data_IF_769542842760
#
_entry.id   IF_769542842760
#
_cell.length_a   1.000
_cell.length_b   1.000
_cell.length_c   1.000
_cell.angle_alpha   90.00
_cell.angle_beta   90.00
_cell.angle_gamma   90.00
#
_symmetry.space_group_name_H-M   'P 1'
#
loop_
_entity.id
_entity.type
_entity.pdbx_description
1 polymer ?
#
# COMPACT_ATOMS: atom_id res chain seq x y z
N UNK A 1 -20.31 -0.62 7.17
CA UNK A 1 -19.82 -1.85 6.84
C UNK A 1 -21.20 -3.02 6.72
N UNK A 2 -22.33 -3.16 7.17
CA UNK A 2 -23.45 -3.56 6.96
C UNK A 2 -24.63 -2.89 5.70
N UNK A 3 -24.21 -1.98 5.38
CA UNK A 3 -25.07 -1.10 4.27
C UNK A 3 -24.31 -0.93 3.06
N UNK A 4 -23.13 -1.07 2.68
CA UNK A 4 -22.85 -1.14 1.58
C UNK A 4 -23.22 -2.00 0.97
N UNK A 5 -23.50 -3.34 1.12
CA UNK A 5 -23.54 -5.03 0.76
C UNK A 5 -25.21 -5.01 0.06
N UNK A 6 -26.25 -3.94 0.05
CA UNK A 6 -27.31 -4.22 -0.83
C UNK A 6 -27.57 -3.25 -1.58
N UNK A 7 -26.17 -2.93 -2.45
CA UNK A 7 -25.97 -2.13 -4.08
C UNK A 7 -26.16 -3.35 -5.36
N UNK A 8 -26.00 -4.83 -4.70
CA UNK A 8 -25.51 -5.84 -6.03
C UNK A 8 -26.25 -7.14 -6.01
N UNK A 9 -27.77 -6.81 -6.97
CA UNK A 9 -28.74 -7.71 -6.37
C UNK A 9 -28.23 -9.20 -7.50
N UNK A 10 -27.04 -9.20 -8.51
CA UNK A 10 -26.67 -10.35 -8.47
C UNK A 10 -25.33 -11.09 -7.53
N UNK A 11 -25.36 -10.28 -6.01
CA UNK A 11 -25.06 -11.45 -5.44
C UNK A 11 -25.82 -12.45 -4.41
N UNK A 12 -27.05 -11.99 -4.52
CA UNK A 12 -28.32 -12.05 -3.75
C UNK A 12 -28.80 -14.04 -4.35
N UNK A 13 -28.10 -13.89 -5.60
CA UNK A 13 -28.53 -15.63 -5.96
C UNK A 13 -27.23 -16.44 -5.89
N UNK A 14 -26.44 -16.03 -5.86
CA UNK A 14 -24.78 -16.98 -5.18
C UNK A 14 -25.03 -17.13 -4.02
N UNK A 15 -25.58 -16.28 -2.72
CA UNK A 15 -25.59 -16.45 -1.57
C UNK A 15 -26.86 -17.60 -1.17
N UNK A 16 -27.68 -17.70 -2.14
CA UNK A 16 -28.71 -19.04 -1.51
C UNK A 16 -28.31 -20.60 -2.03
N UNK A 17 -27.20 -20.74 -2.87
CA UNK A 17 -26.61 -22.13 -3.28
C UNK A 17 -25.04 -22.79 -2.51
N UNK A 18 -24.63 -21.70 -1.87
CA UNK A 18 -24.10 -22.50 -1.10
C UNK A 18 -23.61 -22.08 0.41
N UNK A 19 -24.53 -23.16 1.14
CA UNK A 19 -24.13 -22.76 2.59
C UNK A 19 -22.51 -22.80 3.63
N UNK A 20 -21.93 -22.00 2.55
CA UNK A 20 -20.68 -22.13 3.33
C UNK A 20 -20.72 -20.46 3.51
N UNK A 21 -20.18 -20.07 4.95
CA UNK A 21 -19.95 -18.84 5.44
C UNK A 21 -19.11 -18.33 5.02
N UNK A 22 -18.85 -16.99 3.89
CA UNK A 22 -18.29 -16.18 3.21
C UNK A 22 -17.14 -15.93 4.08
N UNK A 23 -17.08 -15.94 5.09
CA UNK A 23 -15.60 -15.81 5.95
C UNK A 23 -14.57 -16.73 5.47
N UNK A 24 -15.32 -18.04 5.50
CA UNK A 24 -14.09 -19.46 4.86
C UNK A 24 -13.70 -19.44 3.57
N UNK A 25 -14.21 -18.84 2.94
CA UNK A 25 -13.96 -18.80 1.67
C UNK A 25 -12.84 -17.65 1.29
N UNK A 26 -13.13 -16.48 1.62
CA UNK A 26 -11.95 -15.81 1.92
C UNK A 26 -10.38 -15.73 2.72
N UNK A 27 -11.02 -16.54 3.52
CA UNK A 27 -9.68 -17.42 4.62
C UNK A 27 -8.63 -18.04 3.77
N UNK A 28 -9.58 -18.79 3.07
CA UNK A 28 -9.06 -20.25 2.34
C UNK A 28 -8.59 -19.62 1.32
N UNK A 29 -9.00 -18.57 -0.03
CA UNK A 29 -8.60 -18.07 -0.70
C UNK A 29 -7.00 -17.20 -0.39
N UNK A 30 -6.94 -16.51 1.06
CA UNK A 30 -6.14 -15.67 1.48
C UNK A 30 -4.91 -16.73 1.65
N UNK A 31 -5.43 -17.81 2.45
CA UNK A 31 -4.48 -19.14 3.13
C UNK A 31 -4.01 -19.79 1.81
N UNK A 32 -4.29 -19.82 0.40
CA UNK A 32 -3.82 -20.45 -0.55
C UNK A 32 -2.91 -19.35 -1.32
N UNK A 33 -3.46 -18.11 -1.21
CA UNK A 33 -2.39 -17.04 -1.31
C UNK A 33 -1.20 -16.73 -0.98
N UNK A 34 -1.20 -17.11 0.44
CA UNK A 34 -0.06 -16.82 1.02
C UNK A 34 0.73 -18.13 1.04
N UNK A 35 -0.05 -19.25 0.80
CA UNK A 35 0.71 -20.60 0.55
C UNK A 35 1.39 -20.55 -0.59
N UNK A 36 1.11 -20.03 -1.60
CA UNK A 36 1.84 -19.82 -3.31
C UNK A 36 3.13 -18.49 -3.10
N UNK A 37 2.53 -17.71 -2.13
CA UNK A 37 4.06 -16.70 -2.05
C UNK A 37 4.65 -17.43 -1.51
N UNK A 38 4.69 -18.18 -0.16
CA UNK A 38 5.68 -19.31 0.65
C UNK A 38 6.12 -19.89 0.10
N UNK A 39 6.04 -20.75 -0.96
CA UNK A 39 6.31 -21.38 -2.32
C UNK A 39 7.08 -21.20 -3.11
N UNK A 40 6.89 -19.42 -3.43
CA UNK A 40 7.30 -18.92 -4.14
C UNK A 40 6.71 -18.93 -5.86
N UNK A 41 5.84 -19.66 -5.72
CA UNK A 41 5.40 -20.09 -6.91
C UNK A 41 4.34 -18.69 -7.58
N UNK A 42 5.17 -17.78 -8.81
CA UNK A 42 4.71 -16.66 -8.74
C UNK A 42 4.52 -15.63 -8.08
N UNK A 43 5.53 -15.75 -6.93
CA UNK A 43 5.43 -14.81 -5.59
C UNK A 43 5.50 -13.54 -6.25
N UNK A 44 6.52 -13.56 -7.13
CA UNK A 44 6.71 -11.54 -7.96
C UNK A 44 5.93 -11.27 -8.09
N UNK A 45 5.09 -11.81 -8.81
CA UNK A 45 3.56 -11.18 -9.48
C UNK A 45 2.38 -11.25 -8.43
N UNK A 46 2.22 -12.16 -7.94
CA UNK A 46 1.41 -12.24 -6.36
C UNK A 46 1.57 -11.06 -5.99
N UNK A 47 2.70 -11.14 -4.94
CA UNK A 47 3.36 -9.78 -4.34
C UNK A 47 3.11 -8.69 -4.89
N UNK A 48 3.06 -8.38 -5.86
CA UNK A 48 2.95 -6.68 -6.68
C UNK A 48 1.87 -6.61 -6.81
N UNK A 49 1.14 -7.48 -7.11
CA UNK A 49 -0.60 -7.79 -7.20
C UNK A 49 -1.15 -6.92 -6.37
N UNK A 50 -0.90 -7.74 -4.85
CA UNK A 50 -1.26 -7.60 -3.61
C UNK A 50 -1.26 -6.06 -3.21
N UNK A 51 0.32 -5.83 -3.38
CA UNK A 51 0.64 -4.54 -3.17
C UNK A 51 0.35 -3.30 -4.01
N UNK A 52 -0.49 -3.74 -4.91
CA UNK A 52 -1.18 -2.70 -5.89
C UNK A 52 -2.35 -2.56 -5.76
N UNK A 53 -3.11 -3.88 -5.79
CA UNK A 53 -4.50 -4.15 -5.46
C UNK A 53 -5.53 -3.40 -4.59
N UNK A 54 -4.73 -3.85 -3.29
CA UNK A 54 -5.23 -3.40 -1.69
C UNK A 54 -5.22 -2.26 -1.30
N UNK A 55 -4.43 -1.44 -1.61
CA UNK A 55 -3.84 0.07 -1.50
C UNK A 55 -4.83 0.74 -2.74
N UNK A 56 -4.67 0.22 -3.96
CA UNK A 56 -5.33 0.77 -4.58
C UNK A 56 -7.38 1.12 -4.58
N UNK A 57 -7.37 -0.73 -4.20
CA UNK A 57 -8.94 -0.09 -3.40
C UNK A 57 -9.23 1.00 -2.10
N UNK A 58 -8.22 1.12 -1.39
CA UNK A 58 -8.98 1.52 -0.30
C UNK A 58 -8.43 3.09 -0.70
N UNK A 59 -7.11 3.28 -1.88
CA UNK A 59 -6.66 4.47 -2.26
C UNK A 59 -8.32 5.39 -2.87
N UNK A 60 -9.08 4.50 -3.90
CA UNK A 60 -10.06 4.91 -4.66
C UNK A 60 -11.43 5.31 -3.65
N UNK A 61 -11.41 4.27 -2.69
CA UNK A 61 -12.06 4.78 -1.34
C UNK A 61 -12.18 5.90 -0.69
N UNK A 62 -10.72 6.18 -0.19
CA UNK A 62 -10.09 7.80 0.28
C UNK A 62 -11.23 8.53 -0.41
N UNK A 63 -10.77 8.46 -2.56
CA UNK A 63 -11.21 9.72 -3.00
C UNK A 63 -12.34 9.82 -3.44
N UNK A 64 -12.89 9.40 -2.83
CA UNK A 64 -14.72 9.58 -2.49
C UNK A 64 -15.45 10.02 -1.19
N UNK A 65 -13.90 10.01 -0.04
CA UNK A 65 -14.13 10.67 1.15
C UNK A 65 -13.50 11.45 1.64
N UNK A 66 -14.25 12.73 2.60
CA UNK A 66 -13.60 13.76 2.43
C UNK A 66 -12.12 14.13 3.48
N UNK A 67 -11.46 12.85 4.05
CA UNK A 67 -11.06 12.36 4.87
C UNK A 67 -9.09 13.38 4.39
N UNK A 68 -8.77 14.25 4.72
CA UNK A 68 -7.04 14.05 4.49
C UNK A 68 -5.97 13.23 5.20
N UNK A 69 -6.26 12.86 6.25
CA UNK A 69 -5.67 11.98 6.66
C UNK A 69 -5.40 10.57 6.07
N UNK A 70 -6.21 9.92 5.62
CA UNK A 70 -6.23 8.78 4.43
C UNK A 70 -5.55 8.81 3.35
N UNK A 71 -5.56 10.02 2.65
CA UNK A 71 -4.58 10.80 1.60
C UNK A 71 -3.19 10.58 1.72
N UNK A 72 -2.96 11.16 2.98
CA UNK A 72 -1.54 11.19 2.94
C UNK A 72 -0.72 9.72 3.48
N UNK A 73 -1.73 9.34 4.32
CA UNK A 73 -1.22 7.90 4.35
C UNK A 73 -0.79 6.80 3.07
N UNK A 74 -1.40 6.61 2.17
CA UNK A 74 -1.76 6.02 0.47
C UNK A 74 -0.68 6.34 0.09
N UNK A 75 -0.73 8.11 0.04
CA UNK A 75 0.55 8.30 -0.63
C UNK A 75 1.78 8.03 0.00
N UNK A 76 1.47 8.41 1.21
CA UNK A 76 3.32 7.75 1.95
C UNK A 76 3.29 5.87 1.71
N UNK A 77 2.37 5.27 1.57
CA UNK A 77 2.97 3.83 1.03
C UNK A 77 2.95 3.66 0.15
N UNK A 78 2.52 4.49 -1.55
CA UNK A 78 2.89 4.61 -2.69
C UNK A 78 4.36 5.00 -2.80
N UNK A 79 4.90 6.04 -2.09
CA UNK A 79 6.30 6.38 -2.49
C UNK A 79 6.95 5.54 -1.95
N UNK A 80 7.11 4.65 -0.74
CA UNK A 80 7.75 4.10 0.34
C UNK A 80 7.70 2.56 -1.15
N UNK A 81 6.30 1.98 -1.43
CA UNK A 81 6.14 0.99 -2.25
C UNK A 81 7.37 1.01 -3.49
N UNK A 82 7.15 2.79 -4.00
CA UNK A 82 7.81 2.30 -5.26
C UNK A 82 9.60 2.68 -5.27
N UNK A 83 9.85 3.24 -4.58
CA UNK A 83 11.67 3.55 -3.84
C UNK A 83 11.39 2.07 -3.64
N UNK A 84 11.25 1.06 -2.74
CA UNK A 84 11.81 -0.88 -2.87
C UNK A 84 11.38 -1.19 -4.05
N UNK A 85 10.72 -0.98 -4.88
CA UNK A 85 10.44 -1.61 -6.38
C UNK A 85 11.72 -1.12 -7.15
N UNK A 86 11.81 -0.05 -6.74
CA UNK A 86 13.36 0.53 -8.05
C UNK A 86 14.98 -0.18 -6.98
N UNK A 87 14.75 -0.49 -6.08
CA UNK A 87 16.25 -0.53 -5.66
C UNK A 87 15.66 -2.65 -6.04
N UNK A 88 14.80 -3.10 -5.61
CA UNK A 88 14.87 -4.21 -6.05
C UNK A 88 15.13 -4.97 -7.24
N UNK A 89 14.45 -3.75 -8.16
CA UNK A 89 15.05 -3.79 -9.85
C UNK A 89 16.53 -3.48 -10.10
N UNK A 90 17.14 -2.78 -9.09
CA UNK A 90 18.64 -2.72 -9.41
C UNK A 90 19.41 -3.31 -8.73
N UNK A 91 19.08 -4.29 -7.50
CA UNK A 91 19.94 -5.17 -6.64
C UNK A 91 19.70 -6.69 -7.23
N UNK A 92 19.15 -6.85 -8.62
CA UNK A 92 18.70 -8.59 -9.15
C UNK A 92 18.87 -9.42 -7.60
N UNK A 93 18.25 -8.68 -6.52
CA UNK A 93 18.33 -9.67 -5.06
C UNK A 93 17.71 -11.05 -5.08
N UNK A 94 16.60 -10.91 -6.17
CA UNK A 94 15.83 -12.31 -5.80
C UNK A 94 16.57 -13.87 -6.29
N UNK A 95 17.66 -13.77 -7.21
CA UNK A 95 18.33 -15.06 -6.88
C UNK A 95 19.41 -15.28 -5.79
N UNK A 96 19.68 -14.56 -4.53
CA UNK A 96 20.58 -14.85 -3.40
C UNK A 96 19.95 -15.10 -2.44
N UNK A 97 18.58 -14.84 -2.24
CA UNK A 97 17.82 -15.21 -0.96
C UNK A 97 16.53 -15.97 -0.80
N UNK A 98 16.70 -17.19 -0.82
CA UNK A 98 15.00 -17.99 -0.79
C UNK A 98 14.81 -17.31 0.03
N UNK A 99 13.45 -17.18 0.01
CA UNK A 99 11.96 -15.99 0.87
C UNK A 99 12.35 -14.83 1.00
N UNK A 100 12.85 -13.99 -0.16
CA UNK A 100 12.58 -12.87 -0.43
C UNK A 100 11.44 -12.39 -0.55
N UNK A 101 10.57 -13.15 -1.48
CA UNK A 101 8.70 -12.47 -1.64
C UNK A 101 8.19 -12.65 -0.56
N UNK A 102 8.65 -13.69 0.12
CA UNK A 102 7.73 -13.66 1.59
C UNK A 102 7.45 -12.57 2.47
N UNK A 103 9.48 -12.68 3.08
CA UNK A 103 9.55 -11.41 3.19
C UNK A 103 9.18 -10.23 2.66
N UNK A 104 9.19 -9.64 1.47
CA UNK A 104 8.34 -8.65 0.74
C UNK A 104 7.22 -8.88 0.80
N UNK A 105 6.07 -9.90 0.80
CA UNK A 105 5.18 -9.82 1.12
C UNK A 105 4.66 -9.19 2.47
N UNK A 106 5.17 -9.77 3.50
CA UNK A 106 4.97 -8.92 4.69
C UNK A 106 5.16 -8.59 5.39
N UNK A 107 6.65 -7.51 4.53
CA UNK A 107 6.74 -6.06 4.79
C UNK A 107 5.64 -5.46 3.78
N UNK A 108 5.24 -5.23 2.89
CA UNK A 108 4.28 -4.72 2.25
C UNK A 108 2.56 -4.66 3.00
N UNK A 109 2.23 -6.12 3.66
CA UNK A 109 1.06 -6.11 4.26
C UNK A 109 1.02 -5.42 5.58
N UNK A 110 2.45 -5.43 6.36
CA UNK A 110 2.60 -4.09 7.51
C UNK A 110 2.73 -2.97 6.86
N UNK A 111 3.30 -2.75 6.07
CA UNK A 111 2.72 -1.16 5.72
C UNK A 111 1.05 -0.62 5.52
N UNK A 112 0.62 -1.65 4.67
CA UNK A 112 -0.83 -1.27 4.65
C UNK A 112 -1.89 -1.64 5.39
N UNK A 113 -1.23 -2.22 6.58
CA UNK A 113 -2.03 -1.49 7.80
C UNK A 113 -2.34 -0.54 8.30
N UNK A 114 -2.98 0.18 8.10
CA UNK A 114 -3.21 1.30 8.46
C UNK A 114 -3.38 1.75 10.78
N UNK A 115 -3.57 0.45 11.31
CA UNK A 115 -2.93 0.40 12.95
C UNK A 115 -1.92 0.34 12.98
N UNK A 116 -0.87 -0.33 12.45
CA UNK A 116 0.89 0.32 12.62
C UNK A 116 1.44 1.17 12.22
N UNK A 117 0.37 2.04 11.33
CA UNK A 117 1.26 3.42 10.59
C UNK A 117 2.57 3.21 9.68
N UNK A 118 2.86 1.50 9.68
CA UNK A 118 4.35 1.00 9.21
C UNK A 118 4.79 2.19 7.96
N UNK A 119 3.88 2.09 6.79
CA UNK A 119 4.43 3.48 5.86
C UNK A 119 4.68 4.51 6.78
N UNK A 120 4.06 5.53 7.53
CA UNK A 120 4.69 6.30 8.03
C UNK A 120 5.99 5.76 9.42
N UNK A 121 6.34 4.96 9.67
CA UNK A 121 7.43 5.21 10.04
C UNK A 121 8.64 4.36 9.55
N UNK A 122 8.35 4.01 8.16
CA UNK A 122 9.95 3.94 7.01
C UNK A 122 9.97 4.62 6.38
N UNK A 123 8.85 6.24 6.37
CA UNK A 123 8.68 7.57 5.33
C UNK A 123 9.66 7.95 6.60
N UNK A 124 9.49 8.03 7.69
CA UNK A 124 10.07 8.94 9.42
C UNK A 124 12.22 8.40 9.26
N UNK A 125 12.26 6.97 9.18
CA UNK A 125 13.25 6.12 9.32
C UNK A 125 13.94 6.63 7.92
N UNK A 126 13.79 6.28 7.10
CA UNK A 126 14.48 6.22 5.75
C UNK A 126 14.56 7.54 5.00
N UNK A 127 12.93 8.10 5.05
CA UNK A 127 12.88 8.73 3.21
C UNK A 127 13.07 10.12 3.85
N UNK A 128 12.54 10.41 5.35
CA UNK A 128 13.00 11.63 5.83
C UNK A 128 14.35 12.48 5.89
N UNK A 129 15.29 11.71 6.48
CA UNK A 129 16.81 11.94 6.02
C UNK A 129 17.39 11.79 4.61
N UNK A 130 16.72 11.13 3.69
CA UNK A 130 17.57 11.24 2.52
C UNK A 130 16.59 11.99 1.67
N UNK A 131 14.98 12.56 1.81
CA UNK A 131 14.32 13.45 1.48
C UNK A 131 14.82 14.58 1.99
N UNK A 132 15.11 15.02 3.53
CA UNK A 132 14.81 16.03 3.76
C UNK A 132 15.69 16.88 3.10
N UNK A 133 17.32 16.54 2.92
CA UNK A 133 18.21 17.49 2.11
C UNK A 133 18.01 18.06 0.70
N UNK A 134 16.78 17.42 0.17
CA UNK A 134 16.24 18.08 -1.20
C UNK A 134 15.26 18.87 -1.15
N UNK A 135 14.34 18.47 -0.03
CA UNK A 135 12.99 19.53 0.34
C UNK A 135 13.32 20.45 1.37
N UNK A 136 14.22 20.52 2.35
CA UNK A 136 15.34 21.67 2.51
C UNK A 136 15.41 22.81 1.78
N UNK A 137 15.88 22.79 0.52
CA UNK A 137 15.66 23.52 -0.53
C UNK A 137 14.61 24.58 -0.59
N UNK A 138 13.19 23.79 -0.53
CA UNK A 138 12.16 24.00 -0.57
C UNK A 138 11.55 25.71 0.39
N UNK A 139 12.79 26.21 1.03
CA UNK A 139 12.68 27.77 1.38
C UNK A 139 12.64 29.00 0.40
N UNK A 140 13.41 28.45 -0.78
CA UNK A 140 13.12 29.15 -1.83
C UNK A 140 12.21 30.18 -2.18
N UNK A 141 11.00 29.33 -2.43
CA UNK A 141 10.00 30.09 -2.82
C UNK A 141 8.64 30.72 -1.76
N UNK A 142 8.99 30.35 -0.82
CA UNK A 142 8.54 30.86 0.79
C UNK A 142 9.10 32.26 0.84
N UNK A 143 10.51 31.87 0.88
CA UNK A 143 11.83 33.34 1.00
C UNK A 143 11.36 34.25 -0.32
N UNK A 144 11.20 34.13 -1.30
CA UNK A 144 10.70 34.76 -2.95
C UNK A 144 9.32 35.28 -2.26
N UNK A 145 8.87 34.70 -1.73
CA UNK A 145 6.87 35.54 -1.72
C UNK A 145 7.30 36.24 -0.76
N UNK A 146 7.67 35.36 0.64
CA UNK A 146 7.99 36.62 1.47
C UNK A 146 8.98 38.39 1.29
N UNK A 147 9.96 37.93 -0.04
CA UNK A 147 10.76 39.00 0.05
C UNK A 147 9.34 39.61 -0.87
N UNK A 148 8.85 39.34 -2.31
CA UNK A 148 8.32 40.10 -2.54
C UNK A 148 6.60 41.06 -1.89
N UNK A 149 6.16 40.11 -0.82
CA UNK A 149 5.44 40.66 -0.28
C UNK A 149 5.48 42.07 0.74
N UNK A 150 6.89 41.81 0.97
CA UNK A 150 8.08 43.41 1.46
C UNK A 150 8.30 44.26 0.61
N UNK A 151 8.19 44.17 -0.71
CA UNK A 151 8.65 44.59 -1.68
C UNK A 151 7.24 45.62 -2.72
N UNK A 152 6.39 45.34 -1.88
CA UNK A 152 5.20 45.90 -1.94
C UNK A 152 4.70 47.12 -1.00
#
# INVERSE_FOLDING_TARGET
>A
ITRELSKYPALNNFEQQTSVPKVYVILGLGALYFFLVFFNIAGEFLVNTAGFAIPAYYSLEALFTSGKADDTQWLTYWVVYAFFTVIESALNAVYWFPFYYTFKFCFIIWMALPQTAGAQVVFRSLMQPLFARFFEGGSTSANLRSQADKAQ
#
